data_IF_888775327262
#
_entry.id   IF_888775327262
#
_cell.length_a   1.000
_cell.length_b   1.000
_cell.length_c   1.000
_cell.angle_alpha   90.00
_cell.angle_beta   90.00
_cell.angle_gamma   90.00
#
_symmetry.space_group_name_H-M   'P 1'
#
loop_
_entity.id
_entity.type
_entity.pdbx_description
1 polymer ?
#
# COMPACT_ATOMS: atom_id res chain seq x y z
N UNK A 1 20.88 -1.68 -1.97
CA UNK A 1 20.38 -0.89 -2.64
C UNK A 1 19.25 -1.26 -2.83
N UNK A 2 18.19 -1.31 -2.04
CA UNK A 2 16.47 -1.56 -1.67
C UNK A 2 15.77 -1.62 -3.09
N UNK A 3 16.25 -2.75 -3.78
CA UNK A 3 14.91 -3.04 -4.84
C UNK A 3 13.93 -3.07 -4.41
N UNK A 4 13.09 -1.19 -5.29
CA UNK A 4 11.36 -1.31 -4.92
C UNK A 4 10.32 -2.44 -5.59
N UNK A 5 9.85 -3.23 -4.82
CA UNK A 5 9.12 -4.63 -5.26
C UNK A 5 7.88 -4.36 -5.33
N UNK A 6 7.63 -4.43 -6.60
CA UNK A 6 6.02 -4.50 -7.29
C UNK A 6 5.36 -5.27 -6.33
N UNK A 7 4.73 -4.81 -5.23
CA UNK A 7 3.73 -5.80 -4.58
C UNK A 7 2.52 -6.48 -4.99
N UNK A 8 1.98 -7.36 -5.14
CA UNK A 8 1.56 -8.70 -5.77
C UNK A 8 0.05 -8.12 -4.64
N UNK A 9 -1.33 -8.26 -5.53
CA UNK A 9 -2.52 -8.29 -4.42
C UNK A 9 -2.73 -9.47 -3.40
N UNK A 10 -2.08 -10.38 -3.17
CA UNK A 10 -1.64 -11.59 -2.39
C UNK A 10 -1.20 -10.82 -1.12
N UNK A 11 -0.19 -10.10 -1.75
CA UNK A 11 1.01 -9.54 -0.43
C UNK A 11 0.29 -9.01 0.55
N UNK A 12 -0.84 -7.49 0.02
CA UNK A 12 -1.12 -6.82 0.40
C UNK A 12 -2.43 -6.85 1.33
N UNK A 13 -3.01 -8.58 0.79
CA UNK A 13 -3.97 -8.96 1.27
C UNK A 13 -3.18 -9.62 2.59
N UNK A 14 -1.92 -10.33 2.55
CA UNK A 14 -1.20 -10.83 4.01
C UNK A 14 -1.14 -9.85 4.89
N UNK A 15 -0.41 -8.70 4.44
CA UNK A 15 0.00 -7.23 4.97
C UNK A 15 -1.65 -6.99 6.12
N UNK A 16 -2.63 -6.99 5.19
CA UNK A 16 -3.72 -6.37 6.02
C UNK A 16 -4.52 -7.06 6.58
N UNK A 17 -3.79 -8.71 6.74
CA UNK A 17 -4.86 -9.70 7.06
C UNK A 17 -4.14 -9.48 9.04
N UNK A 18 -2.40 -9.16 8.72
CA UNK A 18 -1.51 -9.56 9.55
C UNK A 18 -2.13 -7.71 10.66
N UNK A 19 -2.56 -6.90 10.32
CA UNK A 19 -3.03 -5.56 10.50
C UNK A 19 -4.56 -6.00 11.39
N UNK A 20 -4.95 -7.02 10.83
CA UNK A 20 -6.05 -7.52 11.47
C UNK A 20 -7.48 -7.11 10.69
N UNK A 21 -6.95 -6.78 9.37
CA UNK A 21 -8.05 -5.96 8.23
C UNK A 21 -8.43 -7.05 8.01
N UNK A 22 -10.16 -7.15 7.82
CA UNK A 22 -11.00 -8.49 6.98
C UNK A 22 -11.56 -7.99 5.80
N UNK A 23 -12.71 -9.11 5.07
CA UNK A 23 -12.95 -8.72 4.02
C UNK A 23 -12.54 -7.93 2.57
N UNK A 24 -11.08 -7.54 3.09
CA UNK A 24 -10.45 -7.09 1.66
C UNK A 24 -10.49 -7.54 0.37
N UNK A 25 -10.72 -9.00 0.30
CA UNK A 25 -10.36 -10.00 -0.78
C UNK A 25 -11.06 -9.38 -2.49
N UNK A 26 -11.77 -8.31 -2.10
CA UNK A 26 -12.96 -7.67 -2.89
C UNK A 26 -12.06 -6.40 -3.81
N UNK A 27 -11.21 -5.93 -2.63
CA UNK A 27 -10.50 -4.86 -2.79
C UNK A 27 -9.58 -4.66 -3.88
N UNK A 28 -9.92 -3.78 -4.58
CA UNK A 28 -8.86 -3.10 -5.86
C UNK A 28 -7.42 -2.81 -5.04
N UNK A 29 -6.57 -3.40 -6.08
CA UNK A 29 -4.70 -3.16 -5.24
C UNK A 29 -4.70 -1.22 -4.92
N UNK A 30 -5.08 -0.31 -5.41
CA UNK A 30 -4.91 0.69 -4.61
C UNK A 30 -6.14 0.86 -3.32
N UNK A 31 -7.22 0.74 -2.98
CA UNK A 31 -8.00 0.47 -2.18
C UNK A 31 -7.16 -0.32 -1.50
N UNK A 32 -6.92 -1.55 -1.36
CA UNK A 32 -5.60 -2.41 -0.44
C UNK A 32 -4.63 -1.73 0.16
N UNK A 33 -3.75 -0.70 -0.34
CA UNK A 33 -2.86 0.40 0.04
C UNK A 33 -3.13 1.06 0.62
N UNK A 34 -4.49 2.06 0.62
CA UNK A 34 -5.30 2.98 1.17
C UNK A 34 -5.42 2.27 2.49
N UNK A 35 -6.36 0.81 2.82
CA UNK A 35 -6.79 0.46 3.96
C UNK A 35 -5.35 0.02 4.67
N UNK A 36 -4.13 -0.32 4.51
CA UNK A 36 -3.08 -0.72 4.55
C UNK A 36 -2.44 0.64 5.49
N UNK A 37 -2.46 1.54 4.62
CA UNK A 37 -1.96 3.03 5.07
C UNK A 37 -2.62 3.53 6.19
N UNK A 38 -4.04 3.22 6.18
CA UNK A 38 -5.02 3.91 7.22
C UNK A 38 -5.15 3.12 8.23
N UNK A 39 -5.01 1.91 8.20
CA UNK A 39 -4.39 1.15 9.38
C UNK A 39 -3.48 1.14 10.19
N UNK A 40 -1.99 1.21 9.74
CA UNK A 40 -0.52 1.92 9.88
C UNK A 40 -0.78 3.46 10.99
N UNK A 41 -1.74 3.88 10.34
CA UNK A 41 -2.03 5.56 11.16
C UNK A 41 -1.53 6.20 9.88
N UNK A 42 -1.16 5.83 8.99
CA UNK A 42 -0.75 7.02 7.58
C UNK A 42 -2.02 6.95 7.06
N UNK A 43 -2.24 9.22 6.09
CA UNK A 43 -3.01 8.98 5.22
C UNK A 43 -2.71 8.24 4.03
N UNK A 44 -3.99 7.97 3.33
CA UNK A 44 -4.35 7.24 2.05
C UNK A 44 -3.25 7.86 0.98
N UNK A 45 -2.07 7.69 0.92
CA UNK A 45 -1.70 9.07 -0.06
C UNK A 45 -1.41 8.51 -1.00
N UNK A 46 -1.46 6.77 -1.55
CA UNK A 46 -0.70 6.04 -3.03
C UNK A 46 -2.05 6.26 -4.18
N UNK A 47 -0.71 7.06 -5.06
CA UNK A 47 -1.23 7.59 -6.12
C UNK A 47 -2.64 8.46 -6.08
N UNK A 48 -2.53 9.52 -4.84
CA UNK A 48 -3.39 10.49 -4.50
C UNK A 48 -2.75 11.68 -4.28
N UNK A 49 -1.08 11.54 -4.10
CA UNK A 49 -0.29 12.98 -3.87
C UNK A 49 0.87 13.01 -4.91
N UNK A 50 1.18 13.88 -5.40
CA UNK A 50 2.39 14.29 -6.37
C UNK A 50 3.49 14.20 -5.41
N UNK A 51 4.95 14.76 -5.94
CA UNK A 51 6.00 14.53 -5.34
C UNK A 51 6.26 13.98 -4.15
N UNK A 52 5.98 13.22 -3.57
CA UNK A 52 6.27 12.15 -2.54
C UNK A 52 7.81 12.04 -2.18
N UNK A 53 8.05 12.84 -0.98
CA UNK A 53 9.08 12.84 -0.11
C UNK A 53 9.85 11.33 -0.06
N UNK A 54 8.77 10.71 0.69
CA UNK A 54 8.93 9.46 1.33
C UNK A 54 9.62 8.22 0.70
N UNK A 55 11.39 8.26 1.44
CA UNK A 55 12.08 7.27 0.15
C UNK A 55 11.97 5.95 0.61
N UNK A 56 11.43 5.52 2.07
CA UNK A 56 11.68 4.22 2.45
C UNK A 56 10.26 3.27 2.18
N UNK A 57 9.19 4.09 1.47
CA UNK A 57 8.17 4.15 0.77
C UNK A 57 7.77 2.43 0.29
N UNK A 58 7.16 1.19 0.63
CA UNK A 58 7.03 -0.01 0.53
C UNK A 58 6.25 0.01 -1.20
N UNK A 59 5.50 0.84 -1.51
CA UNK A 59 4.11 1.23 -2.12
C UNK A 59 4.79 1.96 -3.57
N UNK A 60 6.39 2.37 -3.66
CA UNK A 60 7.03 4.08 -4.12
C UNK A 60 7.02 2.98 -5.69
N UNK A 61 7.10 1.69 -5.78
CA UNK A 61 7.22 1.43 -7.30
C UNK A 61 6.18 1.39 -8.16
N UNK A 62 4.73 1.89 -7.50
CA UNK A 62 3.68 2.45 -8.35
C UNK A 62 2.72 3.23 -7.80
N UNK A 63 3.10 4.17 -6.67
CA UNK A 63 2.49 4.91 -6.07
C UNK A 63 2.61 6.50 -7.04
N UNK A 64 3.02 6.36 -7.68
CA UNK A 64 3.13 7.55 -8.73
C UNK A 64 3.29 7.21 -10.22
N UNK A 65 2.67 6.14 -11.08
CA UNK A 65 2.78 5.75 -12.24
C UNK A 65 1.14 5.64 -13.03
#
# INVERSE_FOLDING_TARGET
MSTQKKLKKSELLTMAGDLGLKGLSKYKKGELIHAIQVAEGNAPCFMTISNCAVSPCLFRSECQN
#
